data_IF_925546997056
#
_entry.id   IF_925546997056
#
_cell.length_a   1.000
_cell.length_b   1.000
_cell.length_c   1.000
_cell.angle_alpha   90.00
_cell.angle_beta   90.00
_cell.angle_gamma   90.00
#
_symmetry.space_group_name_H-M   'P 1'
#
loop_
_entity.id
_entity.type
_entity.pdbx_description
1 polymer ?
#
# COMPACT_ATOMS: atom_id res chain seq x y z
N UNK A 1 35.54 -24.33 25.03
CA UNK A 1 35.53 -23.79 26.43
C UNK A 1 35.82 -22.38 26.33
N UNK A 2 35.16 -21.78 27.34
CA UNK A 2 36.18 -20.36 28.04
C UNK A 2 37.51 -20.26 28.16
N UNK A 3 38.09 -19.51 27.88
CA UNK A 3 37.52 -17.75 28.37
C UNK A 3 39.12 -16.51 27.68
N UNK A 4 38.84 -15.45 27.89
CA UNK A 4 39.95 -14.70 27.23
C UNK A 4 40.41 -13.38 28.03
N UNK A 5 41.43 -12.54 28.30
CA UNK A 5 41.67 -11.39 28.85
C UNK A 5 42.37 -10.53 27.66
N UNK A 6 42.06 -9.29 28.21
CA UNK A 6 42.92 -8.08 28.09
C UNK A 6 43.13 -7.34 26.88
N UNK A 7 43.20 -5.70 26.42
CA UNK A 7 42.77 -4.69 27.64
C UNK A 7 42.86 -3.34 27.24
N UNK A 8 42.48 -2.00 27.15
CA UNK A 8 42.47 -0.68 27.09
C UNK A 8 42.41 -0.02 26.15
N UNK A 9 41.89 1.04 26.48
CA UNK A 9 42.18 2.26 25.32
C UNK A 9 40.78 2.97 25.60
N UNK A 10 40.87 3.93 27.03
CA UNK A 10 40.38 5.36 27.35
C UNK A 10 38.89 5.98 27.06
N UNK A 11 38.68 6.52 28.23
CA UNK A 11 36.86 7.45 28.24
C UNK A 11 37.63 8.41 27.78
N UNK A 12 36.72 9.45 27.39
CA UNK A 12 36.80 11.06 27.78
C UNK A 12 35.18 11.19 27.92
N UNK A 13 35.46 11.64 29.42
CA UNK A 13 33.94 12.46 29.53
C UNK A 13 33.30 14.06 29.48
N UNK A 14 32.68 14.79 28.60
CA UNK A 14 32.15 15.61 28.82
C UNK A 14 30.88 16.04 29.37
N UNK A 15 29.80 15.80 30.30
CA UNK A 15 28.75 16.11 30.48
C UNK A 15 28.63 18.00 30.58
N UNK A 16 27.82 18.63 30.14
CA UNK A 16 26.89 19.40 29.92
C UNK A 16 25.84 20.19 29.01
N UNK A 17 24.63 20.35 30.09
CA UNK A 17 23.47 21.02 29.98
C UNK A 17 22.40 21.19 28.18
N UNK A 18 21.61 21.32 28.44
CA UNK A 18 20.65 21.63 27.40
C UNK A 18 19.20 21.41 26.60
N UNK A 19 18.40 20.75 27.72
CA UNK A 19 17.30 20.30 27.56
C UNK A 19 16.25 20.68 26.02
N UNK A 20 15.78 19.72 26.09
CA UNK A 20 14.28 19.75 24.85
C UNK A 20 14.64 19.34 23.35
N UNK A 21 15.34 18.47 23.08
CA UNK A 21 14.80 17.66 21.25
C UNK A 21 13.76 16.93 21.85
N UNK A 22 12.60 17.04 21.47
CA UNK A 22 11.45 16.83 21.12
C UNK A 22 11.79 15.75 20.12
N UNK A 23 12.54 14.31 21.15
CA UNK A 23 12.67 13.27 20.31
C UNK A 23 11.05 12.84 19.76
N UNK A 24 11.54 12.99 18.11
CA UNK A 24 10.44 12.59 17.20
C UNK A 24 10.33 10.93 16.95
N UNK A 25 9.71 10.46 18.22
CA UNK A 25 8.99 8.79 18.04
C UNK A 25 8.59 8.89 16.90
N UNK A 26 9.52 8.44 15.55
CA UNK A 26 9.65 7.53 14.94
C UNK A 26 8.72 6.47 15.00
N UNK A 27 7.38 6.42 14.73
CA UNK A 27 6.76 5.45 14.98
C UNK A 27 6.71 4.30 13.52
N UNK A 28 7.47 3.76 13.80
CA UNK A 28 7.87 2.56 12.77
C UNK A 28 7.61 1.17 13.49
N UNK A 29 5.60 1.65 13.52
CA UNK A 29 5.02 0.59 13.75
C UNK A 29 5.31 -0.19 12.50
N UNK A 30 6.17 -1.20 12.14
CA UNK A 30 5.98 -2.61 11.27
C UNK A 30 4.54 -3.24 11.93
N UNK A 31 3.79 -3.28 11.35
CA UNK A 31 2.50 -3.97 12.01
C UNK A 31 3.05 -5.08 11.57
N UNK A 32 3.21 -5.66 12.89
CA UNK A 32 3.57 -7.15 12.09
C UNK A 32 3.37 -7.85 11.12
N UNK A 33 3.80 -8.23 10.01
CA UNK A 33 2.69 -8.71 8.79
C UNK A 33 2.57 -10.10 9.64
N UNK A 34 1.28 -9.87 9.51
CA UNK A 34 0.28 -10.81 10.08
C UNK A 34 0.69 -12.12 9.46
N UNK A 35 1.19 -13.39 9.88
CA UNK A 35 1.38 -15.20 9.11
C UNK A 35 -0.08 -15.55 8.57
N UNK A 36 -0.43 -14.69 7.37
CA UNK A 36 -1.48 -15.15 6.54
C UNK A 36 -0.85 -16.17 5.58
N UNK A 37 -1.77 -17.28 6.02
CA UNK A 37 -1.31 -18.50 5.00
C UNK A 37 -2.14 -18.08 3.47
N UNK A 38 -1.25 -18.58 2.49
CA UNK A 38 -1.44 -18.70 1.61
C UNK A 38 -2.76 -19.53 0.88
N UNK A 39 -3.70 -18.89 0.61
CA UNK A 39 -5.01 -19.79 0.55
C UNK A 39 -5.74 -20.08 -1.12
N UNK A 40 -5.48 -19.31 -1.94
CA UNK A 40 -5.50 -19.33 -3.38
C UNK A 40 -4.43 -18.45 -4.31
N UNK A 41 -4.23 -18.31 -5.23
CA UNK A 41 -3.37 -18.51 -6.42
C UNK A 41 -3.64 -17.75 -7.45
N UNK A 42 -3.59 -17.39 -8.33
CA UNK A 42 -3.88 -17.03 -9.63
C UNK A 42 -3.26 -16.71 -10.76
N UNK A 43 -2.34 -16.98 -11.73
CA UNK A 43 -1.76 -16.31 -12.74
C UNK A 43 -2.33 -16.11 -14.25
N UNK A 44 -2.06 -14.51 -14.22
CA UNK A 44 -2.86 -14.29 -15.48
C UNK A 44 -1.63 -13.71 -16.88
N UNK A 45 -2.17 -13.93 -17.82
CA UNK A 45 -1.31 -13.46 -18.89
C UNK A 45 -2.05 -12.24 -19.31
N UNK A 46 -1.10 -11.04 -19.34
CA UNK A 46 -1.83 -9.89 -19.63
C UNK A 46 -1.17 -8.76 -20.60
N UNK A 47 -2.03 -8.01 -21.27
CA UNK A 47 -1.43 -7.17 -22.03
C UNK A 47 0.09 -5.97 -21.01
N UNK A 48 0.88 -5.73 -21.26
CA UNK A 48 1.63 -4.67 -20.64
C UNK A 48 1.05 -3.60 -19.77
N UNK A 49 0.61 -3.39 -20.93
CA UNK A 49 -0.23 -1.65 -20.68
C UNK A 49 -2.09 -2.06 -20.23
N UNK A 50 -1.61 -2.86 -19.42
CA UNK A 50 -3.45 -2.69 -18.94
C UNK A 50 -3.70 -2.39 -17.48
N UNK A 51 -4.62 -2.77 -17.25
CA UNK A 51 -5.04 -2.02 -15.99
C UNK A 51 -5.75 -2.74 -14.51
N UNK A 52 -5.64 -2.52 -13.64
CA UNK A 52 -5.84 -3.41 -12.12
C UNK A 52 -7.68 -2.77 -11.65
N UNK A 53 -8.18 -3.56 -11.95
CA UNK A 53 -9.70 -2.86 -11.10
C UNK A 53 -10.15 -4.01 -10.10
N UNK A 54 -9.74 -3.84 -8.76
CA UNK A 54 -10.53 -3.66 -7.59
C UNK A 54 -11.36 -3.60 -6.78
N UNK A 55 -12.18 -4.40 -6.54
CA UNK A 55 -13.53 -4.29 -5.66
C UNK A 55 -13.92 -5.25 -4.85
N UNK A 56 -13.29 -5.19 -3.55
CA UNK A 56 -13.14 -5.75 -2.87
C UNK A 56 -13.82 -5.60 -0.84
N UNK A 57 -14.25 -6.16 -0.11
CA UNK A 57 -14.41 -5.36 1.13
C UNK A 57 -13.28 -5.89 1.47
N UNK A 58 -12.12 -6.52 1.61
CA UNK A 58 -10.78 -6.68 2.44
C UNK A 58 -9.66 -6.00 2.37
N UNK A 59 -8.56 -6.23 2.39
CA UNK A 59 -7.35 -5.84 2.75
C UNK A 59 -7.05 -6.40 1.38
N UNK A 60 -6.66 -5.02 0.47
CA UNK A 60 -5.85 -5.16 -0.86
C UNK A 60 -4.25 -4.41 -0.98
N UNK A 61 -3.34 -5.45 -1.09
CA UNK A 61 -1.68 -5.26 -1.39
C UNK A 61 -1.48 -5.22 -2.96
N UNK A 62 -0.91 -3.97 -3.48
CA UNK A 62 -0.13 -3.83 -4.93
C UNK A 62 0.89 -3.92 -5.19
N UNK A 63 1.73 -4.42 -5.17
CA UNK A 63 3.41 -4.28 -5.99
C UNK A 63 3.94 -4.51 -7.11
N UNK A 64 4.86 -4.00 -7.37
CA UNK A 64 6.12 -4.05 -8.76
C UNK A 64 6.10 -5.71 -9.08
N UNK A 65 6.07 -6.64 -9.96
CA UNK A 65 6.92 -6.94 -10.03
C UNK A 65 8.84 -6.74 -10.05
N UNK A 66 9.61 -7.60 -10.12
CA UNK A 66 10.64 -7.53 -10.59
C UNK A 66 10.74 -7.83 -12.07
N UNK A 67 11.39 -6.61 -12.69
CA UNK A 67 11.54 -6.43 -14.43
C UNK A 67 12.46 -7.19 -14.57
N UNK A 68 13.48 -7.54 -13.70
CA UNK A 68 14.56 -8.86 -14.31
C UNK A 68 14.00 -10.05 -14.11
N UNK A 69 13.32 -10.71 -13.18
CA UNK A 69 13.08 -11.61 -13.73
C UNK A 69 11.75 -11.75 -14.72
N UNK A 70 10.71 -10.80 -15.13
CA UNK A 70 9.88 -10.51 -15.97
C UNK A 70 9.52 -9.56 -16.79
N UNK A 71 10.71 -9.71 -17.56
CA UNK A 71 11.03 -8.63 -18.60
C UNK A 71 9.96 -8.40 -19.64
N UNK A 72 9.23 -9.54 -19.88
CA UNK A 72 8.24 -8.87 -21.03
C UNK A 72 6.54 -8.49 -20.26
N UNK A 73 7.07 -8.09 -19.27
CA UNK A 73 5.40 -6.88 -18.14
C UNK A 73 4.08 -7.93 -18.69
N UNK A 74 4.08 -9.46 -18.67
CA UNK A 74 3.08 -9.95 -19.54
C UNK A 74 1.99 -10.81 -19.00
N UNK A 75 2.39 -10.69 -17.42
CA UNK A 75 1.84 -11.41 -16.11
C UNK A 75 1.37 -10.61 -15.25
N UNK A 76 0.50 -11.02 -14.33
CA UNK A 76 -0.32 -10.70 -13.15
C UNK A 76 -0.44 -11.84 -11.89
N UNK A 77 0.38 -11.68 -11.39
CA UNK A 77 0.06 -12.77 -10.07
C UNK A 77 -1.16 -12.32 -9.16
N UNK A 78 -2.13 -12.95 -8.72
CA UNK A 78 -3.22 -12.71 -7.83
C UNK A 78 -2.90 -13.56 -6.26
N UNK A 79 -2.66 -13.41 -5.36
CA UNK A 79 -2.57 -14.04 -3.96
C UNK A 79 -3.16 -13.96 -3.26
N UNK A 80 -4.66 -14.66 -2.50
CA UNK A 80 -5.36 -14.42 -1.24
C UNK A 80 -4.46 -15.41 -0.34
N UNK A 81 -4.67 -14.44 0.73
CA UNK A 81 -4.58 -14.90 1.79
C UNK A 81 -4.97 -14.44 3.02
N UNK A 82 -5.17 -15.83 3.97
CA UNK A 82 -6.24 -15.51 5.38
C UNK A 82 -5.51 -15.43 6.41
N UNK A 83 -6.28 -15.20 7.59
CA UNK A 83 -5.76 -15.37 9.21
C UNK A 83 -6.01 -17.04 9.18
N UNK A 84 -5.21 -17.87 10.07
CA UNK A 84 -5.65 -19.63 10.08
C UNK A 84 -6.40 -19.38 11.17
N UNK A 85 -7.74 -19.07 11.02
CA UNK A 85 -9.14 -19.52 12.03
C UNK A 85 -9.23 -20.84 11.69
N UNK A 86 -8.73 -21.66 13.03
CA UNK A 86 -9.25 -22.77 12.83
C UNK A 86 -10.53 -23.10 12.00
N UNK A 87 -10.97 -23.98 11.13
CA UNK A 87 -11.40 -24.89 10.28
C UNK A 87 -13.52 -24.99 10.17
N UNK A 88 -13.58 -24.10 10.66
CA UNK A 88 -15.04 -23.70 11.17
C UNK A 88 -16.12 -22.62 10.79
N UNK A 89 -15.16 -21.96 9.88
CA UNK A 89 -16.15 -20.81 8.95
C UNK A 89 -14.93 -20.87 7.90
N UNK A 90 -15.85 -21.87 6.92
CA UNK A 90 -14.87 -22.26 5.25
C UNK A 90 -14.71 -20.77 4.73
N UNK A 91 -13.74 -20.36 4.72
CA UNK A 91 -13.56 -18.87 3.75
C UNK A 91 -13.66 -19.52 2.51
N UNK A 92 -15.07 -18.32 2.19
CA UNK A 92 -15.61 -18.65 0.78
C UNK A 92 -14.92 -18.21 -0.50
N UNK A 93 -13.79 -18.47 -0.90
CA UNK A 93 -13.02 -18.00 -1.61
C UNK A 93 -13.28 -18.28 -3.10
N UNK A 94 -14.90 -18.86 -3.32
CA UNK A 94 -15.32 -19.44 -4.27
C UNK A 94 -16.14 -17.88 -5.07
N UNK A 95 -16.52 -16.48 -4.15
CA UNK A 95 -16.88 -15.61 -3.94
C UNK A 95 -15.91 -14.41 -5.06
N UNK A 96 -14.71 -15.09 -4.91
CA UNK A 96 -13.46 -14.12 -5.42
C UNK A 96 -13.37 -14.88 -7.26
N UNK A 97 -14.20 -13.31 -8.39
CA UNK A 97 -13.60 -13.83 -9.32
C UNK A 97 -12.66 -12.55 -9.53
N UNK A 98 -11.75 -13.81 -10.88
CA UNK A 98 -10.81 -12.62 -10.86
C UNK A 98 -10.60 -13.05 -12.33
N UNK A 99 -10.50 -12.31 -13.39
CA UNK A 99 -10.61 -12.44 -14.52
C UNK A 99 -9.72 -11.53 -15.25
N UNK A 100 -9.28 -11.48 -16.75
CA UNK A 100 -8.77 -10.56 -17.77
C UNK A 100 -10.04 -10.17 -18.82
N UNK A 101 -10.21 -9.16 -19.09
CA UNK A 101 -10.65 -8.59 -20.65
C UNK A 101 -9.74 -8.13 -21.49
N UNK A 102 -9.46 -8.79 -22.26
CA UNK A 102 -8.37 -8.68 -23.43
C UNK A 102 -9.18 -7.41 -24.01
N UNK A 103 -10.55 -6.90 -24.38
CA UNK A 103 -11.41 -6.33 -25.02
C UNK A 103 -10.34 -4.74 -24.67
N UNK A 104 -11.19 -4.82 -23.17
CA UNK A 104 -10.55 -3.06 -22.58
C UNK A 104 -9.63 -3.52 -21.73
N UNK A 105 -8.69 -4.44 -21.88
CA UNK A 105 -7.10 -4.68 -21.32
C UNK A 105 -7.36 -4.48 -19.65
N UNK A 106 -8.07 -5.30 -19.12
CA UNK A 106 -8.48 -5.24 -17.84
C UNK A 106 -8.45 -5.97 -16.90
N UNK A 107 -7.52 -6.13 -15.95
CA UNK A 107 -7.74 -7.49 -14.85
C UNK A 107 -8.52 -6.38 -14.09
N UNK A 108 -10.10 -7.74 -13.76
CA UNK A 108 -10.85 -7.44 -12.85
C UNK A 108 -10.69 -8.60 -11.45
N UNK A 109 -10.69 -7.64 -10.35
CA UNK A 109 -10.97 -8.70 -9.53
C UNK A 109 -11.88 -8.23 -8.51
N UNK A 110 -13.14 -8.71 -8.05
CA UNK A 110 -14.60 -9.17 -7.62
C UNK A 110 -15.34 -9.47 -6.57
N UNK A 111 -15.19 -9.32 -5.64
CA UNK A 111 -15.92 -10.24 -4.67
C UNK A 111 -16.92 -9.05 -3.65
N UNK A 112 -17.90 -9.60 -3.38
CA UNK A 112 -19.48 -9.07 -2.83
C UNK A 112 -19.23 -9.61 -1.00
N UNK A 113 -18.92 -10.94 -0.73
CA UNK A 113 -18.63 -11.28 0.52
C UNK A 113 -17.43 -12.28 0.79
N UNK A 114 -16.59 -11.38 1.46
CA UNK A 114 -15.16 -12.20 1.68
C UNK A 114 -14.64 -11.81 3.10
N UNK A 115 -14.39 -12.48 3.98
CA UNK A 115 -13.81 -12.30 5.49
C UNK A 115 -12.73 -10.90 5.26
N UNK A 116 -13.59 -9.59 6.15
CA UNK A 116 -12.22 -8.41 6.35
C UNK A 116 -11.10 -8.68 6.83
N UNK A 117 -10.34 -9.56 7.03
CA UNK A 117 -9.37 -9.87 7.45
C UNK A 117 -8.43 -10.68 6.86
N UNK A 118 -8.84 -11.42 5.48
CA UNK A 118 -8.32 -12.05 3.74
C UNK A 118 -7.58 -10.58 3.46
N UNK A 119 -6.38 -10.85 3.02
CA UNK A 119 -5.66 -10.48 2.29
C UNK A 119 -5.51 -10.24 0.87
N UNK A 120 -5.98 -10.19 -0.01
CA UNK A 120 -5.50 -10.27 -1.44
C UNK A 120 -4.26 -9.65 -2.12
N UNK A 121 -3.27 -9.84 -2.35
CA UNK A 121 -1.91 -9.23 -2.41
C UNK A 121 -2.22 -9.61 -4.85
N UNK A 122 -1.70 -8.87 -4.59
CA UNK A 122 -1.89 -8.30 -6.37
C UNK A 122 -0.39 -8.17 -7.03
N UNK A 123 0.51 -8.82 -7.44
CA UNK A 123 1.66 -8.42 -8.75
C UNK A 123 1.89 -8.43 -9.88
N UNK A 124 1.68 -7.11 -10.38
CA UNK A 124 1.39 -6.22 -11.29
C UNK A 124 2.47 -5.84 -12.01
N UNK A 125 3.03 -6.01 -13.19
CA UNK A 125 4.05 -4.99 -13.79
C UNK A 125 4.15 -4.11 -13.43
N UNK A 126 5.35 -3.43 -13.93
CA UNK A 126 6.29 -2.11 -13.13
C UNK A 126 5.04 -0.43 -13.30
N UNK A 127 4.87 -0.80 -14.99
CA UNK A 127 3.73 0.43 -15.45
C UNK A 127 2.17 -0.27 -15.83
N UNK A 128 1.86 -0.22 -14.61
CA UNK A 128 0.41 -0.96 -14.78
C UNK A 128 -0.83 0.38 -13.74
N UNK A 129 -1.60 0.48 -14.71
CA UNK A 129 -2.86 1.38 -14.13
C UNK A 129 -3.71 0.58 -12.80
N UNK A 130 -4.33 1.77 -12.19
CA UNK A 130 -4.75 0.90 -10.89
C UNK A 130 -5.70 1.58 -10.64
N UNK A 131 -7.00 1.32 -10.72
CA UNK A 131 -8.18 1.53 -10.07
C UNK A 131 -8.13 0.77 -8.84
N UNK A 132 -8.46 0.34 -7.82
CA UNK A 132 -8.76 -0.18 -6.01
C UNK A 132 -10.25 0.57 -5.75
N UNK A 133 -11.12 -0.15 -5.33
CA UNK A 133 -12.08 0.28 -4.48
C UNK A 133 -12.20 -0.17 -3.42
N UNK A 134 -12.38 -0.25 -2.20
CA UNK A 134 -12.40 -0.80 -1.02
C UNK A 134 -14.34 -0.67 -0.56
N UNK A 135 -14.22 -1.52 0.31
CA UNK A 135 -16.01 -1.51 0.50
C UNK A 135 -15.32 -1.75 2.12
N UNK A 136 -16.68 -0.92 3.47
CA UNK A 136 -16.37 -0.74 4.29
C UNK A 136 -14.60 -0.97 4.74
N UNK A 137 -14.45 -1.58 6.06
CA UNK A 137 -13.22 -1.63 6.81
C UNK A 137 -11.36 -2.01 6.01
N UNK A 138 -11.82 -2.01 4.17
CA UNK A 138 -10.69 -3.00 3.61
C UNK A 138 -9.34 -1.44 3.65
N UNK A 139 -8.16 -2.12 3.97
CA UNK A 139 -7.05 -1.34 3.98
C UNK A 139 -6.43 -1.22 2.51
N UNK A 140 -5.87 -0.41 2.08
CA UNK A 140 -4.92 -0.50 0.65
C UNK A 140 -3.40 -0.27 0.98
N UNK A 141 -2.68 -1.16 0.31
CA UNK A 141 -1.56 -0.87 0.35
C UNK A 141 -1.06 -0.70 -1.44
N UNK A 142 -0.78 -0.40 -1.43
CA UNK A 142 0.31 0.26 -2.93
C UNK A 142 1.78 0.42 -2.56
N UNK A 143 2.95 0.42 -3.23
CA UNK A 143 4.02 0.41 -3.44
C UNK A 143 4.92 0.19 -4.94
N UNK A 144 5.79 0.97 -5.17
CA UNK A 144 6.86 1.42 -5.94
C UNK A 144 5.95 0.58 -7.58
N UNK A 145 4.69 1.45 -7.98
CA UNK A 145 4.07 1.50 -9.06
C UNK A 145 4.35 2.46 -9.97
N UNK A 146 4.47 2.38 -11.44
CA UNK A 146 4.56 3.39 -11.95
C UNK A 146 2.85 3.02 -13.02
N UNK A 147 2.30 4.30 -13.23
CA UNK A 147 0.70 4.48 -13.72
C UNK A 147 0.78 5.51 -14.46
N UNK A 148 -0.14 5.56 -15.30
CA UNK A 148 -1.12 6.67 -16.16
C UNK A 148 -2.10 7.01 -15.29
N UNK A 149 -2.47 6.10 -15.22
CA UNK A 149 -4.18 6.62 -14.42
C UNK A 149 -4.00 6.10 -13.10
N UNK A 150 -3.86 6.45 -11.74
CA UNK A 150 -4.31 5.81 -10.46
C UNK A 150 -5.52 6.62 -9.40
N UNK A 151 -6.44 5.29 -9.45
CA UNK A 151 -7.34 6.02 -8.76
C UNK A 151 -7.95 4.72 -7.50
N UNK A 152 -7.80 5.53 -6.59
CA UNK A 152 -8.07 4.96 -5.32
C UNK A 152 -9.46 5.40 -4.23
N UNK A 153 -10.53 4.20 -4.16
CA UNK A 153 -11.40 4.43 -3.26
C UNK A 153 -11.98 3.63 -2.20
N UNK A 154 -11.73 4.65 -0.96
CA UNK A 154 -11.89 4.08 0.25
C UNK A 154 -12.65 4.79 1.20
N UNK A 155 -13.49 3.47 2.03
CA UNK A 155 -14.71 4.03 2.54
C UNK A 155 -14.18 4.55 3.42
N UNK A 156 -13.83 3.47 5.29
CA UNK A 156 -13.38 3.48 6.40
C UNK A 156 -12.44 2.95 6.34
N UNK A 157 -11.60 2.33 5.61
CA UNK A 157 -9.93 1.95 5.32
C UNK A 157 -9.29 2.65 5.13
N UNK A 158 -7.37 2.30 5.87
CA UNK A 158 -6.39 2.71 5.50
C UNK A 158 -5.61 2.76 4.14
N UNK A 159 -5.06 3.60 3.68
CA UNK A 159 -4.84 3.28 2.50
C UNK A 159 -3.21 4.24 2.33
N UNK A 160 -2.40 3.00 2.05
CA UNK A 160 -0.84 3.69 2.24
C UNK A 160 -0.19 3.17 0.72
N UNK A 161 0.19 4.62 0.55
CA UNK A 161 1.11 4.28 -1.07
C UNK A 161 2.06 5.19 -0.70
N UNK A 162 3.37 4.31 -1.47
CA UNK A 162 4.77 4.56 -0.96
C UNK A 162 5.10 4.28 -2.14
N UNK A 163 6.24 5.84 -2.56
CA UNK A 163 6.75 5.88 -4.04
C UNK A 163 6.07 5.13 -5.23
N UNK A 164 4.57 5.78 -5.28
CA UNK A 164 4.20 5.62 -6.59
C UNK A 164 4.23 6.69 -7.65
N UNK A 165 4.67 6.51 -8.80
CA UNK A 165 4.91 7.36 -10.10
C UNK A 165 3.21 7.10 -10.76
N UNK A 166 2.52 8.47 -11.04
CA UNK A 166 1.30 8.87 -12.11
C UNK A 166 1.92 9.69 -12.72
N UNK A 167 0.67 9.64 -13.53
CA UNK A 167 0.59 11.25 -14.49
C UNK A 167 -0.77 11.56 -13.83
N UNK A 168 -1.85 10.80 -13.95
CA UNK A 168 -2.92 11.50 -12.63
C UNK A 168 -3.09 10.51 -11.65
N UNK A 169 -3.03 10.88 -10.33
CA UNK A 169 -3.38 10.14 -8.90
C UNK A 169 -4.62 10.72 -8.16
N UNK A 170 -5.38 10.13 -8.02
CA UNK A 170 -7.02 10.50 -7.46
C UNK A 170 -7.33 9.63 -6.44
N UNK A 171 -7.03 9.99 -5.31
CA UNK A 171 -7.30 9.24 -3.83
C UNK A 171 -8.78 9.49 -3.39
N UNK A 172 -9.71 9.14 -2.91
CA UNK A 172 -10.58 9.29 -2.70
C UNK A 172 -11.14 8.17 -1.37
N UNK A 173 -11.35 9.37 -0.29
CA UNK A 173 -11.52 8.50 1.06
C UNK A 173 -12.79 8.94 1.50
N UNK A 174 -13.56 8.53 1.96
CA UNK A 174 -14.64 8.51 2.97
C UNK A 174 -14.24 8.34 4.51
N UNK A 175 -13.67 8.11 5.34
CA UNK A 175 -13.25 7.93 6.40
C UNK A 175 -12.21 7.37 6.31
N UNK A 176 -10.98 7.22 7.42
CA UNK A 176 -9.70 6.56 7.64
C UNK A 176 -8.40 7.47 7.47
N UNK A 177 -7.54 6.50 7.77
CA UNK A 177 -6.20 6.99 7.09
C UNK A 177 -5.31 7.08 5.86
N UNK A 178 -5.07 8.05 5.46
CA UNK A 178 -4.27 8.16 4.15
C UNK A 178 -3.00 8.10 4.31
N UNK A 179 -2.02 7.43 4.05
CA UNK A 179 -0.32 7.88 4.25
C UNK A 179 0.59 7.68 2.69
N UNK A 180 0.71 8.67 2.53
CA UNK A 180 1.83 9.19 1.45
C UNK A 180 3.63 8.75 2.17
N UNK A 181 4.09 7.68 1.34
CA UNK A 181 5.06 7.28 2.06
C UNK A 181 6.31 7.51 0.74
N UNK A 182 7.34 7.88 0.82
CA UNK A 182 8.26 8.64 0.00
C UNK A 182 7.54 9.64 -0.79
N UNK A 183 7.93 9.94 -2.07
CA UNK A 183 7.82 10.08 -3.65
C UNK A 183 6.47 10.00 -4.05
N UNK A 184 5.60 10.90 -4.38
CA UNK A 184 4.53 10.31 -5.22
C UNK A 184 4.58 11.55 -6.22
N UNK A 185 4.67 11.33 -7.28
CA UNK A 185 4.89 11.54 -8.56
C UNK A 185 3.47 11.91 -9.68
N UNK A 186 3.08 12.98 -10.27
CA UNK A 186 2.21 13.60 -10.78
C UNK A 186 1.00 14.97 -10.68
N UNK A 187 0.03 14.55 -10.94
CA UNK A 187 -1.43 15.32 -10.57
C UNK A 187 -1.65 14.53 -9.51
N UNK A 188 -1.73 14.82 -8.51
CA UNK A 188 -2.58 14.48 -7.23
C UNK A 188 -3.85 15.39 -6.36
N UNK A 189 -4.40 14.07 -6.77
CA UNK A 189 -6.23 15.09 -6.02
C UNK A 189 -6.39 13.98 -5.27
N UNK A 190 -6.02 14.91 -4.03
CA UNK A 190 -6.90 13.73 -2.66
C UNK A 190 -8.13 14.76 -1.78
N UNK A 191 -9.61 13.93 -2.46
CA UNK A 191 -10.25 14.29 -1.59
C UNK A 191 -10.52 13.65 -0.37
N UNK A 192 -10.18 13.84 0.84
CA UNK A 192 -11.20 13.33 1.93
C UNK A 192 -12.30 13.96 2.58
N UNK A 193 -13.15 13.01 3.15
CA UNK A 193 -14.39 13.87 3.95
C UNK A 193 -13.73 13.85 5.04
N UNK A 194 -14.76 14.31 6.13
CA UNK A 194 -14.10 15.15 7.27
C UNK A 194 -13.78 14.03 8.34
N UNK A 195 -13.93 13.19 8.60
CA UNK A 195 -13.57 11.67 9.41
C UNK A 195 -12.00 11.27 9.06
N UNK A 196 -11.07 11.86 8.12
CA UNK A 196 -10.06 11.28 7.13
C UNK A 196 -9.03 11.62 7.74
N UNK A 197 -7.68 10.98 8.39
CA UNK A 197 -6.91 11.66 8.52
C UNK A 197 -5.80 11.24 7.35
N UNK A 198 -4.72 12.76 7.13
CA UNK A 198 -4.21 12.82 5.64
C UNK A 198 -2.88 12.86 6.04
N UNK A 199 -2.21 11.95 5.89
CA UNK A 199 -0.18 12.08 5.60
C UNK A 199 -0.09 11.90 4.77
N UNK A 200 0.58 13.23 4.23
CA UNK A 200 1.76 13.06 2.84
C UNK A 200 3.15 13.74 3.34
N UNK A 201 4.24 13.34 2.75
CA UNK A 201 5.35 13.51 3.42
C UNK A 201 5.94 14.05 2.32
N UNK A 202 5.84 13.77 1.12
CA UNK A 202 6.54 14.05 -0.01
C UNK A 202 5.81 13.82 -1.72
N UNK A 203 4.88 14.77 -1.69
CA UNK A 203 4.02 14.95 -2.90
C UNK A 203 4.82 15.50 -4.21
N UNK A 204 5.00 15.49 -4.91
CA UNK A 204 5.42 16.26 -6.30
C UNK A 204 4.56 16.38 -7.00
N UNK A 205 3.73 17.39 -7.53
CA UNK A 205 2.46 17.82 -8.14
C UNK A 205 1.90 19.34 -7.76
N UNK A 206 1.10 20.00 -7.91
CA UNK A 206 -0.03 20.62 -7.73
C UNK A 206 -1.20 19.99 -7.02
N UNK A 207 -1.16 19.61 -5.74
CA UNK A 207 -2.04 18.95 -4.93
C UNK A 207 -3.69 19.82 -4.78
N UNK A 208 -4.71 19.32 -5.65
CA UNK A 208 -5.88 20.34 -4.80
C UNK A 208 -6.60 19.12 -3.70
N UNK A 209 -6.38 19.72 -2.38
CA UNK A 209 -6.92 19.02 -1.17
C UNK A 209 -8.17 19.66 -0.92
N UNK A 210 -9.78 18.61 -1.50
CA UNK A 210 -10.48 19.10 -0.46
C UNK A 210 -11.10 18.55 0.94
N UNK A 211 -11.23 19.49 1.62
CA UNK A 211 -11.94 18.60 2.76
C UNK A 211 -11.55 17.79 4.11
N UNK A 212 -10.34 18.41 4.30
CA UNK A 212 -9.88 17.53 5.63
C UNK A 212 -8.97 18.02 6.59
N UNK A 213 -8.67 18.32 8.09
CA UNK A 213 -7.42 18.95 8.62
C UNK A 213 -6.13 18.00 8.70
N UNK A 214 -5.52 19.06 7.55
CA UNK A 214 -4.18 18.33 6.92
C UNK A 214 -3.11 18.28 7.68
N UNK A 215 -1.95 17.25 8.02
CA UNK A 215 -1.13 17.77 8.40
C UNK A 215 0.28 17.17 7.70
N UNK A 216 0.27 18.40 7.11
CA UNK A 216 1.72 18.29 5.91
C UNK A 216 2.78 18.92 7.16
N UNK A 217 3.59 17.98 7.10
CA UNK A 217 5.15 18.02 7.36
C UNK A 217 5.73 18.32 5.92
N UNK A 218 5.83 19.25 5.95
CA UNK A 218 7.20 19.85 4.92
C UNK A 218 7.95 20.05 5.47
N UNK A 219 9.46 19.05 5.09
CA UNK A 219 10.79 19.71 5.34
C UNK A 219 11.49 20.31 4.26
N UNK A 220 11.39 22.32 5.12
CA UNK A 220 12.20 22.78 4.47
C UNK A 220 14.00 21.98 4.28
N UNK A 221 14.03 21.77 2.96
CA UNK A 221 15.50 21.56 2.82
C UNK A 221 15.73 22.75 2.67
N UNK A 222 16.89 23.28 2.90
CA UNK A 222 17.69 24.50 2.63
C UNK A 222 19.19 23.46 2.40
#
# INVERSE_FOLDING_TARGET
>A
MMVPLVCRGRLWWALAAGTRRVACRYWGSWAAESKNKPLKQWTLIVHPLSSLRVKLPCNVRVRPQDPLTYPDADRVFVLVSGVDRNVHRGLDLDNIEVRYDEESRQVLITSQDIDPQTCVEVTTPVRFDVNIKTIGHGNVNIKKIECDNCQIETEKGSSVLQSVKGHNVNIRTNGGKVMCLGTIHGNVDIRALAHSVLFCFRCSGAPLFSSAPLQVFGRHGK
#
